data_IF_523738114317
#
_entry.id   IF_523738114317
#
_cell.length_a   1.000
_cell.length_b   1.000
_cell.length_c   1.000
_cell.angle_alpha   90.00
_cell.angle_beta   90.00
_cell.angle_gamma   90.00
#
_symmetry.space_group_name_H-M   'P 1'
#
loop_
_entity.id
_entity.type
_entity.pdbx_description
1 polymer ?
#
# COMPACT_ATOMS: atom_id res chain seq x y z
N UNK A 1 -21.89 -13.74 -22.08
CA UNK A 1 -21.16 -12.63 -21.59
C UNK A 1 -19.57 -13.02 -22.00
N UNK A 2 -18.59 -12.00 -22.39
CA UNK A 2 -17.17 -12.21 -22.87
C UNK A 2 -16.57 -11.21 -22.24
N UNK A 3 -15.42 -11.25 -20.82
CA UNK A 3 -14.99 -10.13 -20.40
C UNK A 3 -14.11 -9.67 -21.27
N UNK A 4 -14.51 -8.13 -21.07
CA UNK A 4 -12.98 -7.25 -21.65
C UNK A 4 -11.63 -7.02 -21.02
N UNK A 5 -10.77 -7.47 -21.57
CA UNK A 5 -9.59 -8.20 -21.18
C UNK A 5 -8.44 -6.50 -21.52
N UNK A 6 -7.37 -6.00 -20.30
CA UNK A 6 -6.88 -5.35 -20.55
C UNK A 6 -5.66 -5.35 -19.59
N UNK A 7 -4.59 -5.40 -20.02
CA UNK A 7 -3.12 -5.79 -20.04
C UNK A 7 -2.29 -3.94 -20.06
N UNK A 8 -1.96 -3.85 -18.05
CA UNK A 8 -1.42 -2.61 -18.25
C UNK A 8 0.41 -2.93 -17.63
N UNK A 9 1.14 -2.60 -17.96
CA UNK A 9 2.49 -3.02 -17.64
C UNK A 9 2.89 -1.83 -16.52
N UNK A 10 3.25 -2.92 -15.64
CA UNK A 10 3.64 -1.84 -14.20
C UNK A 10 4.89 -1.25 -14.41
N UNK A 11 5.94 -2.05 -15.13
CA UNK A 11 7.17 -1.02 -15.37
C UNK A 11 7.37 0.24 -16.30
N UNK A 12 6.22 0.51 -17.25
CA UNK A 12 5.76 1.78 -18.29
C UNK A 12 5.51 2.54 -16.74
N UNK A 13 4.69 2.32 -15.78
CA UNK A 13 4.17 2.69 -15.13
C UNK A 13 4.59 3.48 -13.52
N UNK A 14 5.44 2.36 -12.93
CA UNK A 14 6.49 2.68 -11.81
C UNK A 14 7.64 3.56 -12.51
N UNK A 15 8.09 4.20 -13.86
CA UNK A 15 8.82 5.03 -14.61
C UNK A 15 7.95 6.63 -14.58
N UNK A 16 6.55 6.12 -14.92
CA UNK A 16 6.01 7.17 -14.42
C UNK A 16 5.20 7.82 -12.89
N UNK A 17 5.20 7.11 -12.56
CA UNK A 17 4.23 7.23 -10.66
C UNK A 17 5.44 6.69 -9.69
N UNK A 18 6.20 7.39 -8.94
CA UNK A 18 6.54 7.10 -7.56
C UNK A 18 6.05 6.09 -7.03
N UNK A 19 4.89 5.90 -7.00
CA UNK A 19 4.16 5.20 -6.05
C UNK A 19 2.97 4.93 -6.61
N UNK A 20 2.48 3.26 -7.49
CA UNK A 20 1.62 3.28 -8.29
C UNK A 20 0.30 2.13 -6.81
N UNK A 21 -0.82 2.80 -7.39
CA UNK A 21 -1.81 1.93 -6.53
C UNK A 21 -3.06 1.63 -7.16
N UNK A 22 -3.69 0.77 -7.38
CA UNK A 22 -4.81 0.09 -7.68
C UNK A 22 -6.05 0.09 -7.07
N UNK A 23 -6.88 0.47 -7.46
CA UNK A 23 -8.07 0.17 -6.46
C UNK A 23 -9.70 -0.38 -7.65
N UNK A 24 -9.96 -1.64 -6.95
CA UNK A 24 -10.67 -2.16 -7.52
C UNK A 24 -11.74 -2.09 -6.95
N UNK A 25 -12.86 -1.66 -7.10
CA UNK A 25 -15.01 -1.63 -6.38
C UNK A 25 -15.93 -2.07 -7.32
N UNK A 26 -16.69 -2.71 -7.35
CA UNK A 26 -18.00 -3.52 -7.19
C UNK A 26 -18.74 -1.69 -8.07
N UNK A 27 -20.00 -2.42 -8.51
CA UNK A 27 -20.45 -1.08 -9.55
C UNK A 27 -21.38 -0.34 -7.74
N UNK A 28 -22.06 -1.05 -7.30
CA UNK A 28 -22.42 -0.22 -6.08
C UNK A 28 -21.55 0.84 -5.44
N UNK A 29 -20.70 0.52 -5.31
CA UNK A 29 -18.84 1.54 -4.89
C UNK A 29 -19.30 2.54 -5.87
N UNK A 30 -19.19 2.56 -7.32
CA UNK A 30 -18.83 3.75 -8.00
C UNK A 30 -20.15 4.31 -7.80
N UNK A 31 -20.66 3.97 -7.97
CA UNK A 31 -22.65 4.80 -8.04
C UNK A 31 -22.89 5.67 -6.99
N UNK A 32 -21.74 5.82 -5.74
CA UNK A 32 -21.63 6.70 -4.45
C UNK A 32 -19.95 8.07 -4.73
N UNK A 33 -19.17 7.29 -5.80
CA UNK A 33 -17.94 8.00 -5.75
C UNK A 33 -17.79 8.23 -7.00
N UNK A 34 -16.78 9.29 -6.84
CA UNK A 34 -16.49 9.56 -8.16
C UNK A 34 -15.08 9.25 -8.22
N UNK A 35 -14.08 9.01 -9.27
CA UNK A 35 -12.80 8.70 -9.47
C UNK A 35 -12.13 9.54 -8.51
N UNK A 36 -12.12 10.71 -8.85
CA UNK A 36 -11.24 11.67 -8.34
C UNK A 36 -11.12 12.10 -6.83
N UNK A 37 -12.86 11.95 -5.89
CA UNK A 37 -12.83 11.79 -4.53
C UNK A 37 -12.34 10.66 -4.38
N UNK A 38 -12.42 9.20 -4.98
CA UNK A 38 -11.77 8.02 -4.51
C UNK A 38 -10.39 8.60 -4.41
N UNK A 39 -9.40 8.68 -5.14
CA UNK A 39 -8.37 8.97 -4.90
C UNK A 39 -7.93 9.62 -3.91
N UNK A 40 -8.12 11.27 -3.62
CA UNK A 40 -7.84 11.47 -2.68
C UNK A 40 -7.90 11.13 -1.39
N UNK A 41 -9.13 9.69 -0.84
CA UNK A 41 -9.60 9.58 0.09
C UNK A 41 -8.55 7.92 0.11
N UNK A 42 -8.07 7.34 -0.56
CA UNK A 42 -7.68 6.26 -0.73
C UNK A 42 -5.90 6.27 -1.09
N UNK A 43 -5.16 6.64 -1.93
CA UNK A 43 -3.75 7.40 -2.22
C UNK A 43 -2.66 7.91 -0.72
N UNK A 44 -2.23 7.11 -0.08
CA UNK A 44 -1.49 7.31 0.88
C UNK A 44 0.00 7.41 0.88
N UNK A 45 0.96 8.24 0.91
CA UNK A 45 2.18 7.75 0.97
C UNK A 45 3.05 7.56 2.15
N UNK A 46 1.89 7.15 2.97
CA UNK A 46 2.65 6.00 4.18
C UNK A 46 3.07 4.92 4.36
N UNK A 47 2.67 4.74 5.59
CA UNK A 47 3.69 3.31 6.23
C UNK A 47 2.24 1.91 5.89
N UNK A 48 2.59 0.92 5.73
CA UNK A 48 1.76 -0.13 5.44
C UNK A 48 0.31 0.25 6.42
N UNK A 49 0.68 0.82 7.96
CA UNK A 49 -0.11 0.76 8.47
C UNK A 49 -1.17 1.56 8.76
N UNK A 50 -0.55 2.99 8.23
CA UNK A 50 -0.95 4.30 7.96
C UNK A 50 -2.31 4.10 6.47
N UNK A 51 -1.57 3.40 5.97
CA UNK A 51 -2.56 2.54 4.68
C UNK A 51 -3.72 2.30 4.78
N UNK A 52 -3.33 0.98 5.57
CA UNK A 52 -4.45 -0.03 6.18
C UNK A 52 -5.59 0.84 6.90
N UNK A 53 -5.24 1.75 8.06
CA UNK A 53 -6.27 2.48 8.72
C UNK A 53 -6.77 3.48 7.91
N UNK A 54 -6.39 4.18 6.84
CA UNK A 54 -6.89 5.21 5.79
C UNK A 54 -8.06 4.39 4.71
N UNK A 55 -7.31 3.26 4.76
CA UNK A 55 -8.22 2.18 3.82
C UNK A 55 -9.72 1.87 4.98
N UNK A 56 -9.57 2.02 6.23
CA UNK A 56 -10.57 1.39 6.94
C UNK A 56 -11.37 2.56 7.32
N UNK A 57 -11.33 3.52 7.30
CA UNK A 57 -11.51 4.38 8.15
C UNK A 57 -12.44 5.29 6.60
N UNK A 58 -11.88 4.96 5.35
CA UNK A 58 -12.63 5.17 3.59
C UNK A 58 -13.91 4.35 3.88
N UNK A 59 -13.71 3.22 4.32
CA UNK A 59 -14.71 1.91 4.17
C UNK A 59 -15.88 2.55 5.12
N UNK A 60 -15.66 2.98 6.45
CA UNK A 60 -17.03 3.36 7.04
C UNK A 60 -17.12 4.35 6.23
N UNK A 61 -16.70 5.65 5.76
CA UNK A 61 -17.39 6.72 5.14
C UNK A 61 -17.89 5.99 4.12
N UNK A 62 -18.03 5.12 3.40
CA UNK A 62 -18.11 4.60 2.62
C UNK A 62 -20.11 4.13 2.58
N UNK A 63 -19.69 3.11 3.86
CA UNK A 63 -20.86 2.82 4.28
C UNK A 63 -22.06 3.43 5.02
N UNK A 64 -21.60 4.84 5.68
CA UNK A 64 -21.98 5.76 6.16
C UNK A 64 -23.11 6.37 4.42
N UNK A 65 -22.22 7.00 3.70
CA UNK A 65 -22.45 7.21 2.29
C UNK A 65 -23.58 6.43 1.80
N UNK A 66 -23.89 5.13 1.68
CA UNK A 66 -24.51 4.22 1.08
C UNK A 66 -25.91 3.87 1.79
N UNK A 67 -25.45 4.54 3.28
CA UNK A 67 -26.65 4.05 4.14
C UNK A 67 -27.54 5.38 4.09
N UNK A 68 -26.71 6.50 3.77
CA UNK A 68 -27.16 7.95 3.51
C UNK A 68 -28.44 8.09 2.11
N UNK A 69 -27.69 7.29 0.94
CA UNK A 69 -28.24 8.09 -0.49
C UNK A 69 -29.33 6.31 -0.31
N UNK A 70 -29.17 5.28 -0.30
CA UNK A 70 -29.82 4.00 -0.39
C UNK A 70 -30.30 3.25 1.00
N UNK A 71 -30.12 3.71 1.69
CA UNK A 71 -30.97 2.69 2.91
C UNK A 71 -30.54 1.80 3.21
N UNK A 72 -31.80 0.91 3.16
CA UNK A 72 -32.17 -0.36 3.51
C UNK A 72 -31.66 -1.23 1.89
N UNK A 73 -31.70 -0.38 0.96
CA UNK A 73 -31.74 -1.02 -0.51
C UNK A 73 -29.79 -1.33 -1.23
N UNK A 74 -29.26 -0.28 -0.33
CA UNK A 74 -27.58 -0.27 -0.13
C UNK A 74 -27.05 -1.62 -0.58
N UNK A 75 -26.81 -1.89 -1.51
CA UNK A 75 -25.73 -3.13 -2.57
C UNK A 75 -25.08 -3.25 -1.86
N UNK A 76 -23.87 -4.63 -1.63
CA UNK A 76 -23.14 -5.31 -1.09
C UNK A 76 -21.81 -3.83 -1.65
N UNK A 77 -21.43 -3.08 -1.01
CA UNK A 77 -20.19 -2.86 -1.88
C UNK A 77 -18.36 -3.66 -0.88
N UNK A 78 -18.12 -3.60 -2.16
CA UNK A 78 -16.38 -4.10 -1.91
C UNK A 78 -15.05 -3.45 -2.35
N UNK A 79 -14.19 -3.04 -2.00
CA UNK A 79 -13.36 -2.52 -2.55
C UNK A 79 -11.93 -3.20 -2.50
N UNK A 80 -10.82 -3.56 -3.09
CA UNK A 80 -9.59 -3.64 -2.79
C UNK A 80 -8.87 -2.79 -3.59
N UNK A 81 -7.76 -2.48 -2.13
CA UNK A 81 -6.37 -1.64 -2.42
C UNK A 81 -5.59 -2.53 -2.55
N UNK A 82 -4.36 -2.20 -3.64
CA UNK A 82 -3.31 -2.76 -3.77
C UNK A 82 -2.22 -1.55 -3.41
N UNK A 83 -1.39 -1.45 -2.95
CA UNK A 83 -0.03 -0.70 -3.06
C UNK A 83 1.18 -1.44 -3.32
N UNK A 84 1.81 -0.77 -4.42
CA UNK A 84 3.27 -1.54 -5.33
C UNK A 84 4.22 -0.76 -4.53
N UNK A 85 4.57 -1.14 -3.25
CA UNK A 85 5.69 -0.91 -2.80
C UNK A 85 6.71 -1.48 -3.24
N UNK A 86 7.66 -0.27 -4.31
CA UNK A 86 9.09 -0.51 -4.76
C UNK A 86 8.67 -2.07 -5.30
N UNK A 87 8.96 -2.18 -6.08
CA UNK A 87 8.92 -3.48 -7.63
C UNK A 87 10.64 -3.93 -7.21
N UNK A 88 10.68 -4.27 -6.17
CA UNK A 88 12.77 -4.99 -6.47
C UNK A 88 13.01 -5.50 -7.90
N UNK A 89 13.57 -4.11 -8.34
CA UNK A 89 14.16 -4.17 -9.73
C UNK A 89 15.49 -5.30 -9.05
N UNK A 90 15.20 -6.89 -10.15
CA UNK A 90 15.88 -6.99 -9.54
C UNK A 90 17.36 -7.33 -9.96
N UNK A 91 17.93 -7.26 -8.66
CA UNK A 91 19.60 -6.94 -8.22
C UNK A 91 20.36 -8.71 -8.72
N UNK A 92 20.78 -8.76 -9.56
CA UNK A 92 21.33 -9.64 -9.52
C UNK A 92 22.20 -10.48 -8.32
N UNK A 93 21.71 -11.54 -8.18
CA UNK A 93 22.56 -12.09 -7.37
C UNK A 93 23.74 -12.01 -7.19
N UNK A 94 24.73 -11.58 -6.83
CA UNK A 94 26.36 -11.41 -6.38
C UNK A 94 25.90 -11.51 -4.18
N UNK A 95 25.89 -12.82 -4.19
CA UNK A 95 25.70 -13.58 -2.89
C UNK A 95 27.81 -12.99 -2.82
N UNK A 96 27.82 -12.35 -1.86
CA UNK A 96 29.34 -11.85 -1.50
C UNK A 96 29.00 -12.81 0.25
N UNK A 97 29.68 -14.12 0.45
CA UNK A 97 29.80 -14.25 1.43
C UNK A 97 31.24 -13.42 2.02
N UNK A 98 30.83 -13.07 3.09
CA UNK A 98 31.47 -12.30 4.49
C UNK A 98 31.47 -13.00 5.71
N UNK A 99 32.07 -14.10 5.97
CA UNK A 99 32.75 -14.73 6.97
C UNK A 99 33.45 -13.94 7.99
N UNK A 100 32.93 -13.60 9.33
CA UNK A 100 34.36 -13.27 10.41
C UNK A 100 34.02 -12.45 11.28
N UNK A 101 34.12 -13.11 12.93
CA UNK A 101 34.22 -12.37 13.94
C UNK A 101 33.52 -12.12 15.02
N UNK A 102 33.30 -13.01 15.64
CA UNK A 102 33.58 -12.75 17.58
C UNK A 102 34.49 -12.26 18.01
N UNK A 103 34.07 -11.47 18.38
CA UNK A 103 35.63 -10.49 19.59
C UNK A 103 34.67 -10.30 20.30
N UNK A 104 34.56 -10.84 21.49
CA UNK A 104 34.36 -11.42 23.13
C UNK A 104 36.03 -11.51 23.82
N UNK A 105 36.21 -10.12 24.58
CA UNK A 105 36.74 -10.01 25.67
C UNK A 105 38.02 -9.05 25.81
N UNK A 106 37.54 -8.04 26.91
CA UNK A 106 38.55 -7.58 27.67
C UNK A 106 40.08 -6.95 27.52
N UNK A 107 39.67 -5.46 28.40
CA UNK A 107 40.40 -4.84 28.60
C UNK A 107 40.45 -4.04 30.25
N UNK A 108 40.71 -4.24 31.35
CA UNK A 108 40.81 -3.90 32.73
C UNK A 108 41.34 -2.91 33.08
N UNK A 109 41.28 -1.32 33.53
CA UNK A 109 42.20 -1.18 34.13
C UNK A 109 42.81 0.62 33.87
N UNK A 110 42.48 1.49 34.00
CA UNK A 110 43.20 2.92 34.09
C UNK A 110 42.71 3.47 35.03
N UNK A 111 43.12 4.00 36.32
CA UNK A 111 42.89 5.08 37.08
C UNK A 111 43.12 6.21 36.21
N UNK A 112 43.09 7.74 37.63
CA UNK A 112 43.27 8.92 37.87
C UNK A 112 43.35 10.17 37.31
N UNK A 113 43.38 11.07 37.92
CA UNK A 113 43.49 12.69 37.55
C UNK A 113 42.58 13.20 36.54
N UNK A 114 42.08 14.29 36.84
CA UNK A 114 42.45 15.64 37.77
C UNK A 114 40.83 15.99 38.12
#
# INVERSE_FOLDING_TARGET
WVPEVSVVDLEQVVEALRAPVLFLASDGFWDLWSYQEVFEHIVCDGTPAEREEKAMAYMRLNQAKGQAEFGESADNMTGILVYFDRVAVGGDGSDGDGDGGADELGARGGDGAR
#
